data_IF_763994762972
#
_entry.id   IF_763994762972
#
_cell.length_a   1.000
_cell.length_b   1.000
_cell.length_c   1.000
_cell.angle_alpha   90.00
_cell.angle_beta   90.00
_cell.angle_gamma   90.00
#
_symmetry.space_group_name_H-M   'P 1'
#
loop_
_entity.id
_entity.type
_entity.pdbx_description
1 polymer ?
#
# COMPACT_ATOMS: atom_id res chain seq x y z
N UNK A 1 65.45 -6.03 -20.69
CA UNK A 1 63.93 -6.11 -22.01
C UNK A 1 62.98 -6.47 -20.39
N UNK A 2 62.03 -5.31 -19.90
CA UNK A 2 61.43 -5.59 -18.86
C UNK A 2 60.28 -5.45 -19.59
N UNK A 3 59.07 -6.70 -19.05
CA UNK A 3 57.83 -6.55 -19.58
C UNK A 3 56.99 -5.52 -17.74
N UNK A 4 56.93 -4.69 -18.79
CA UNK A 4 55.59 -3.73 -17.45
C UNK A 4 54.11 -4.65 -17.65
N UNK A 5 53.58 -5.21 -16.57
CA UNK A 5 51.97 -5.78 -16.71
C UNK A 5 51.19 -4.26 -16.15
N UNK A 6 50.58 -4.12 -17.38
CA UNK A 6 49.34 -3.07 -16.82
C UNK A 6 48.38 -3.96 -16.01
N UNK A 7 48.09 -3.61 -14.99
CA UNK A 7 47.09 -4.23 -13.77
C UNK A 7 46.15 -3.43 -14.28
N UNK A 8 45.17 -3.94 -14.73
CA UNK A 8 43.67 -3.14 -15.28
C UNK A 8 42.76 -2.90 -14.17
N UNK A 9 42.75 -1.61 -13.18
CA UNK A 9 41.46 -1.39 -12.57
C UNK A 9 39.97 -1.65 -13.01
N UNK A 10 39.43 -2.46 -12.82
CA UNK A 10 38.37 -2.43 -13.12
C UNK A 10 37.21 -2.15 -11.83
N UNK A 11 36.73 -0.87 -12.93
CA UNK A 11 36.18 0.09 -12.04
C UNK A 11 34.57 -0.25 -12.52
N UNK A 12 34.61 -0.97 -11.40
CA UNK A 12 33.01 -1.33 -10.81
C UNK A 12 32.12 -0.09 -10.73
N UNK A 13 31.17 0.33 -11.85
CA UNK A 13 30.60 1.08 -12.22
C UNK A 13 29.43 1.17 -10.77
N UNK A 14 28.80 1.88 -10.03
CA UNK A 14 27.79 2.10 -9.29
C UNK A 14 26.74 1.51 -10.28
N UNK A 15 25.77 0.54 -9.64
CA UNK A 15 24.51 0.44 -10.15
C UNK A 15 23.47 1.48 -9.29
N UNK A 16 23.18 2.51 -10.76
CA UNK A 16 22.52 3.61 -10.39
C UNK A 16 21.24 2.33 -10.39
N UNK A 17 20.38 2.74 -9.09
CA UNK A 17 19.19 2.28 -8.78
C UNK A 17 18.33 3.07 -9.97
N UNK A 18 17.22 2.29 -10.80
CA UNK A 18 16.86 2.91 -11.53
C UNK A 18 15.26 3.46 -10.60
N UNK A 19 15.30 5.07 -10.68
CA UNK A 19 13.85 5.12 -9.76
C UNK A 19 13.07 4.73 -10.66
N UNK A 20 12.27 3.49 -10.21
CA UNK A 20 11.21 3.16 -10.81
C UNK A 20 10.02 4.23 -11.06
N UNK A 21 9.45 4.92 -12.13
CA UNK A 21 8.86 5.87 -12.69
C UNK A 21 7.03 5.38 -12.51
N UNK A 22 6.16 5.70 -10.78
CA UNK A 22 5.09 5.56 -11.01
C UNK A 22 3.97 7.03 -11.73
N UNK A 23 3.51 6.14 -12.49
CA UNK A 23 2.42 6.78 -13.44
C UNK A 23 0.86 6.27 -13.36
N UNK A 24 -0.27 7.62 -13.97
CA UNK A 24 -1.87 6.78 -14.09
C UNK A 24 -2.00 6.00 -13.16
N UNK A 25 -2.04 6.57 -11.80
CA UNK A 25 -2.76 6.11 -10.67
C UNK A 25 -4.14 6.29 -10.65
N UNK A 26 -5.00 5.58 -10.72
CA UNK A 26 -6.29 5.69 -10.78
C UNK A 26 -6.81 4.72 -9.29
N UNK A 27 -7.06 5.31 -8.21
CA UNK A 27 -7.70 4.96 -7.15
C UNK A 27 -8.95 4.12 -7.49
N UNK A 28 -9.32 2.91 -6.39
CA UNK A 28 -10.15 2.01 -6.51
C UNK A 28 -10.99 2.34 -5.39
N UNK A 29 -12.27 3.02 -5.27
CA UNK A 29 -12.98 2.90 -4.41
C UNK A 29 -13.01 1.73 -3.52
N UNK A 30 -13.79 1.18 -2.42
CA UNK A 30 -13.91 0.31 -1.41
C UNK A 30 -14.85 0.60 -1.14
N UNK A 31 -16.60 -0.14 -1.18
CA UNK A 31 -17.27 -0.24 -0.12
C UNK A 31 -17.48 -1.24 0.69
N UNK A 32 -18.25 -1.37 1.18
CA UNK A 32 -18.90 -2.61 2.35
C UNK A 32 -18.91 -4.03 1.91
N UNK A 33 -18.23 -4.27 0.61
CA UNK A 33 -18.44 -5.23 -0.31
C UNK A 33 -17.38 -5.82 -0.90
N UNK A 34 -17.41 -6.72 -1.40
CA UNK A 34 -15.76 -7.68 -2.21
C UNK A 34 -15.74 -6.97 -3.58
N UNK A 35 -14.77 -6.82 -3.55
CA UNK A 35 -14.55 -5.98 -5.37
C UNK A 35 -13.51 -7.29 -5.34
N UNK A 36 -13.53 -7.78 -7.12
CA UNK A 36 -13.02 -8.39 -7.85
C UNK A 36 -11.99 -7.84 -8.40
N UNK A 37 -10.90 -7.76 -9.27
CA UNK A 37 -9.94 -6.83 -9.91
C UNK A 37 -9.50 -7.85 -11.01
N UNK A 38 -9.64 -7.28 -12.59
CA UNK A 38 -9.65 -8.33 -13.59
C UNK A 38 -8.03 -7.06 -13.69
N UNK A 39 -7.14 -7.07 -13.32
CA UNK A 39 -5.74 -6.80 -13.36
C UNK A 39 -4.59 -7.37 -14.65
N UNK A 40 -4.53 -7.03 -15.43
CA UNK A 40 -3.64 -7.63 -16.81
C UNK A 40 -2.69 -8.06 -16.11
N UNK A 41 -2.35 -8.93 -16.16
CA UNK A 41 -0.72 -9.89 -16.07
C UNK A 41 -0.77 -10.47 -14.23
N UNK A 42 -1.81 -10.24 -13.97
CA UNK A 42 -2.36 -10.98 -12.53
C UNK A 42 -3.26 -11.76 -12.90
N UNK A 43 -3.78 -13.17 -12.06
CA UNK A 43 -4.55 -13.53 -11.59
C UNK A 43 -5.98 -12.44 -11.03
N UNK A 44 -6.96 -13.05 -11.09
CA UNK A 44 -8.22 -11.70 -10.38
C UNK A 44 -7.98 -12.12 -8.73
N UNK A 45 -7.74 -10.74 -8.57
CA UNK A 45 -7.84 -10.21 -6.83
C UNK A 45 -8.97 -10.16 -6.16
N UNK A 46 -9.50 -10.55 -5.36
CA UNK A 46 -10.71 -10.65 -4.56
C UNK A 46 -10.42 -9.65 -3.49
N UNK A 47 -10.52 -8.41 -2.53
CA UNK A 47 -10.69 -7.54 -1.70
C UNK A 47 -11.56 -7.66 -0.97
N UNK A 48 -12.02 -8.22 0.22
CA UNK A 48 -13.02 -9.03 0.58
C UNK A 48 -13.18 -7.73 1.91
N UNK A 49 -13.69 -6.39 2.21
CA UNK A 49 -13.21 -5.89 3.76
C UNK A 49 -14.62 -6.46 4.14
N UNK A 50 -14.07 -6.52 5.67
CA UNK A 50 -14.66 -7.26 6.83
C UNK A 50 -15.17 -6.26 8.07
N UNK A 51 -15.84 -5.92 8.81
CA UNK A 51 -16.26 -5.37 10.07
C UNK A 51 -16.17 -5.68 11.06
N UNK A 52 -15.31 -5.39 11.51
CA UNK A 52 -14.96 -5.83 13.21
C UNK A 52 -15.53 -4.22 14.07
N UNK A 53 -16.58 -5.26 14.11
CA UNK A 53 -17.34 -4.40 15.56
C UNK A 53 -16.62 -4.66 16.71
N UNK A 54 -16.67 -3.60 17.34
CA UNK A 54 -15.91 -2.96 18.76
C UNK A 54 -16.71 -2.44 19.75
N UNK A 55 -18.27 -2.59 19.75
CA UNK A 55 -19.02 -1.74 20.74
C UNK A 55 -18.78 -0.01 21.01
N UNK A 56 -18.17 0.46 19.92
CA UNK A 56 -17.85 1.78 20.22
C UNK A 56 -17.09 2.80 18.72
N UNK A 57 -16.93 3.87 18.98
CA UNK A 57 -16.72 4.57 17.68
C UNK A 57 -15.58 4.07 16.64
N UNK A 58 -15.05 2.93 17.84
CA UNK A 58 -13.32 2.48 16.42
C UNK A 58 -13.34 1.37 15.91
N UNK A 59 -14.68 1.08 15.84
CA UNK A 59 -15.13 0.06 14.76
C UNK A 59 -14.61 0.14 13.65
N UNK A 60 -14.16 -1.30 13.22
CA UNK A 60 -12.89 -0.73 11.81
C UNK A 60 -12.82 -2.04 10.65
N UNK A 61 -12.58 -1.62 9.61
CA UNK A 61 -12.44 -2.61 8.89
C UNK A 61 -11.01 -3.71 8.46
N UNK A 62 -11.03 -4.71 8.43
CA UNK A 62 -10.17 -5.99 8.05
C UNK A 62 -10.28 -6.00 6.80
N UNK A 63 -9.09 -5.88 5.90
CA UNK A 63 -9.29 -6.63 4.07
C UNK A 63 -8.34 -7.02 4.33
N UNK A 64 -9.46 -8.42 3.75
CA UNK A 64 -8.56 -9.88 2.98
C UNK A 64 -8.26 -9.10 1.69
N UNK A 65 -6.74 -9.74 0.77
CA UNK A 65 -6.62 -9.77 -0.11
C UNK A 65 -6.79 -11.25 -0.67
N UNK A 66 -7.35 -12.30 -1.70
CA UNK A 66 -7.60 -13.26 -2.26
C UNK A 66 -7.44 -13.05 -3.55
N UNK A 67 -6.72 -14.41 -4.00
CA UNK A 67 -6.70 -14.94 -5.31
C UNK A 67 -7.23 -16.35 -5.73
N UNK A 68 -7.28 -16.94 -7.00
CA UNK A 68 -7.68 -18.12 -7.28
C UNK A 68 -6.56 -18.81 -7.15
N UNK A 69 -6.60 -19.97 -6.29
CA UNK A 69 -5.47 -20.86 -6.32
C UNK A 69 -5.02 -21.64 -7.65
N UNK A 70 -3.83 -21.59 -8.08
CA UNK A 70 -3.57 -21.68 -9.70
C UNK A 70 -3.41 -23.59 -9.73
N UNK A 71 -2.97 -24.24 -8.83
CA UNK A 71 -2.71 -25.68 -8.65
C UNK A 71 -3.96 -26.31 -7.86
N UNK A 72 -5.02 -25.73 -7.31
CA UNK A 72 -6.20 -26.18 -6.85
C UNK A 72 -7.55 -25.07 -7.11
N UNK A 73 -7.66 -25.21 -8.18
CA UNK A 73 -9.17 -24.18 -8.81
C UNK A 73 -10.52 -24.13 -7.66
N UNK A 74 -10.40 -25.07 -6.24
CA UNK A 74 -11.48 -24.93 -5.91
C UNK A 74 -11.26 -24.02 -4.61
N UNK A 75 -9.71 -23.69 -4.33
CA UNK A 75 -9.45 -22.92 -3.21
C UNK A 75 -8.73 -21.70 -3.02
N UNK A 76 -9.31 -20.72 -2.38
CA UNK A 76 -8.64 -19.22 -2.88
C UNK A 76 -6.96 -19.01 -1.46
N UNK A 77 -6.20 -18.52 -2.49
CA UNK A 77 -4.90 -18.18 -1.66
C UNK A 77 -5.03 -16.39 -1.09
N UNK A 78 -4.60 -16.47 0.14
CA UNK A 78 -3.99 -14.94 0.59
C UNK A 78 -3.31 -14.31 -0.42
N UNK A 79 -3.51 -13.09 -0.43
CA UNK A 79 -2.41 -11.95 -1.12
C UNK A 79 -2.07 -11.49 -0.26
N UNK A 80 -0.56 -11.30 0.77
CA UNK A 80 -0.28 -10.96 1.66
C UNK A 80 0.14 -9.70 1.36
N UNK A 81 0.98 -8.92 2.52
CA UNK A 81 1.46 -8.02 2.66
C UNK A 81 2.71 -7.88 2.98
N UNK A 82 4.00 -7.26 2.63
CA UNK A 82 5.11 -7.59 3.38
C UNK A 82 5.18 -6.96 4.37
N UNK A 83 5.38 -6.53 5.38
CA UNK A 83 6.04 -5.86 6.47
C UNK A 83 6.91 -5.31 7.12
N UNK A 84 7.18 -3.86 6.33
CA UNK A 84 8.94 -3.54 6.34
C UNK A 84 9.35 -3.42 7.48
N UNK A 85 8.50 -3.08 8.60
CA UNK A 85 9.40 -2.82 9.83
C UNK A 85 9.81 -4.32 10.66
N UNK A 86 9.01 -5.52 10.42
CA UNK A 86 9.74 -6.76 10.65
C UNK A 86 10.36 -7.63 9.66
N UNK A 87 11.21 -7.59 9.26
CA UNK A 87 12.19 -7.72 8.03
C UNK A 87 11.83 -9.17 7.13
N UNK A 88 10.35 -8.14 6.31
CA UNK A 88 9.43 -8.35 5.33
C UNK A 88 8.80 -9.74 5.85
N UNK A 89 8.43 -9.65 7.09
CA UNK A 89 7.41 -10.89 7.52
C UNK A 89 5.71 -10.90 6.64
N UNK A 90 5.36 -11.90 6.09
CA UNK A 90 4.06 -11.56 5.88
C UNK A 90 2.68 -11.33 6.47
N UNK A 91 2.14 -10.80 5.91
CA UNK A 91 0.48 -9.80 6.89
C UNK A 91 -0.15 -10.65 6.21
N UNK A 92 -1.41 -11.18 6.71
CA UNK A 92 -2.52 -11.62 6.11
C UNK A 92 -3.71 -11.16 5.87
N UNK A 93 -4.00 -10.02 6.87
CA UNK A 93 -4.81 -9.17 6.82
C UNK A 93 -4.35 -7.87 6.93
N UNK A 94 -4.84 -6.88 6.14
CA UNK A 94 -4.38 -5.39 6.39
C UNK A 94 -5.88 -4.66 7.47
N UNK A 95 -5.48 -3.60 8.32
CA UNK A 95 -6.57 -3.15 9.40
C UNK A 95 -6.30 -1.42 9.31
N UNK A 96 -7.13 -0.95 8.92
CA UNK A 96 -7.85 0.19 8.89
C UNK A 96 -7.69 0.73 11.00
N UNK A 97 -7.57 1.64 10.80
CA UNK A 97 -7.78 2.65 11.84
C UNK A 97 -8.27 3.99 12.30
N UNK A 98 -9.78 3.34 11.66
CA UNK A 98 -10.79 4.89 12.17
C UNK A 98 -10.61 5.44 13.48
N UNK A 99 -11.21 7.10 13.37
CA UNK A 99 -11.30 7.36 14.55
C UNK A 99 -12.77 7.81 14.74
N UNK A 100 -13.07 8.79 13.96
CA UNK A 100 -14.32 9.79 13.88
C UNK A 100 -14.28 10.35 12.49
N UNK A 101 -15.82 10.34 12.11
CA UNK A 101 -15.94 10.90 10.29
C UNK A 101 -14.73 11.72 10.04
N UNK A 102 -14.16 12.59 11.25
CA UNK A 102 -13.06 13.58 10.93
C UNK A 102 -11.82 13.23 11.09
N UNK A 103 -11.73 12.18 11.39
CA UNK A 103 -10.24 11.40 11.95
C UNK A 103 -9.90 9.66 11.52
N UNK A 104 -9.15 9.80 10.92
CA UNK A 104 -8.45 8.13 11.46
C UNK A 104 -7.33 8.25 11.19
N UNK A 105 -6.83 7.48 11.87
CA UNK A 105 -5.35 7.23 12.32
C UNK A 105 -4.85 6.72 11.29
N UNK A 106 -4.80 4.99 10.65
CA UNK A 106 -4.57 4.32 9.43
C UNK A 106 -5.82 4.20 8.20
N UNK A 107 -5.63 4.48 7.43
CA UNK A 107 -6.32 3.97 6.25
C UNK A 107 -6.20 2.86 4.71
N UNK A 108 -6.51 2.56 4.28
CA UNK A 108 -5.83 1.78 3.20
C UNK A 108 -6.37 1.74 2.04
N UNK A 109 -5.86 2.03 1.15
CA UNK A 109 -6.73 2.42 -0.36
C UNK A 109 -5.82 1.46 -1.89
N UNK A 110 -6.34 1.18 -2.33
CA UNK A 110 -6.09 0.23 -3.92
C UNK A 110 -5.94 1.28 -4.93
N UNK A 111 -5.20 0.83 -6.26
CA UNK A 111 -4.99 1.58 -6.83
C UNK A 111 -4.75 1.04 -8.23
N UNK A 112 -5.14 1.25 -9.55
CA UNK A 112 -4.23 0.69 -10.75
C UNK A 112 -3.29 1.76 -10.88
N UNK A 113 -2.21 1.36 -11.25
CA UNK A 113 -1.43 2.29 -12.08
C UNK A 113 -0.46 1.61 -13.18
N UNK A 114 0.43 2.25 -13.41
CA UNK A 114 1.62 2.11 -14.25
C UNK A 114 2.97 2.17 -13.39
N UNK A 115 4.28 0.90 -13.52
CA UNK A 115 5.56 1.31 -12.93
C UNK A 115 6.56 1.20 -14.58
N UNK A 116 6.91 2.46 -14.89
CA UNK A 116 7.82 2.08 -15.45
C UNK A 116 7.14 1.79 -16.97
N UNK A 117 5.88 1.94 -17.04
CA UNK A 117 5.21 1.69 -18.59
C UNK A 117 3.82 0.43 -18.32
N UNK A 118 4.61 -0.25 -17.00
CA UNK A 118 3.89 -1.51 -17.15
C UNK A 118 2.69 -1.44 -15.78
N UNK A 119 1.21 -2.14 -16.48
CA UNK A 119 0.53 -1.88 -15.29
C UNK A 119 0.91 -2.99 -14.17
N UNK A 120 0.12 -1.84 -13.15
CA UNK A 120 0.47 -2.67 -11.93
C UNK A 120 -0.80 -2.24 -10.93
N UNK A 121 -1.08 -3.32 -9.85
CA UNK A 121 -1.80 -2.81 -8.75
C UNK A 121 -1.22 -2.75 -7.08
N UNK A 122 -1.23 -1.73 -6.83
CA UNK A 122 -0.64 -1.21 -5.78
C UNK A 122 -2.19 -1.06 -4.88
N UNK A 123 -1.35 -1.51 -3.22
CA UNK A 123 -1.48 -0.85 -2.16
C UNK A 123 -0.75 0.69 -1.68
N UNK A 124 -2.06 1.32 -1.10
CA UNK A 124 -1.65 2.38 -0.08
C UNK A 124 -1.94 2.38 1.53
N UNK A 125 -1.21 2.19 2.22
CA UNK A 125 -1.12 2.41 3.78
C UNK A 125 -0.77 3.49 4.00
N UNK A 126 -1.76 4.61 4.80
CA UNK A 126 -1.29 6.10 5.07
C UNK A 126 -1.68 5.74 6.57
N UNK A 127 -0.37 6.14 6.75
CA UNK A 127 -0.44 6.25 8.85
C UNK A 127 0.16 7.56 9.21
N UNK A 128 -0.44 7.84 10.13
CA UNK A 128 -0.49 9.18 10.87
C UNK A 128 0.34 8.73 12.12
N UNK A 129 1.67 10.02 12.06
CA UNK A 129 2.65 9.46 13.30
C UNK A 129 2.33 10.12 14.45
N UNK A 130 1.43 9.66 15.30
CA UNK A 130 0.20 10.03 16.61
C UNK A 130 1.22 10.48 17.87
N UNK A 131 2.74 9.63 17.99
CA UNK A 131 3.46 10.02 18.82
C UNK A 131 3.37 10.79 20.00
N UNK A 132 3.57 12.00 19.96
CA UNK A 132 3.24 13.09 20.97
C UNK A 132 2.38 13.66 20.88
N UNK A 133 1.68 13.40 19.56
CA UNK A 133 0.23 14.20 19.01
C UNK A 133 -0.90 13.19 19.12
N UNK A 134 -1.31 13.01 20.58
CA UNK A 134 -2.50 12.35 20.71
C UNK A 134 -3.67 12.63 19.58
N UNK A 135 -4.32 11.49 19.30
CA UNK A 135 -5.72 11.47 18.94
C UNK A 135 -6.68 12.59 19.75
N UNK A 136 -7.32 13.48 19.35
CA UNK A 136 -8.14 14.25 17.59
C UNK A 136 -6.62 14.81 17.48
N UNK A 137 -4.99 14.72 17.74
CA UNK A 137 -4.21 16.25 17.55
C UNK A 137 -3.44 15.99 16.02
N UNK A 138 -3.71 16.83 15.29
CA UNK A 138 -3.10 16.98 13.79
C UNK A 138 -1.78 16.47 14.50
N UNK A 139 -1.30 15.66 13.19
CA UNK A 139 0.27 14.84 12.77
C UNK A 139 0.99 14.38 11.85
N UNK A 140 2.18 14.36 11.24
CA UNK A 140 2.49 14.15 10.54
C UNK A 140 1.99 12.91 9.96
N UNK A 141 1.97 12.44 8.70
CA UNK A 141 1.58 11.16 8.08
C UNK A 141 3.03 10.39 7.31
N UNK A 142 2.94 9.44 7.00
CA UNK A 142 3.48 8.65 5.99
C UNK A 142 2.56 7.39 4.74
N UNK A 143 2.81 7.62 3.87
CA UNK A 143 1.85 6.69 3.14
C UNK A 143 2.86 5.27 2.66
N UNK A 144 3.07 4.19 2.87
CA UNK A 144 3.85 3.16 2.23
C UNK A 144 2.93 3.07 0.91
N UNK A 145 4.06 2.32 0.18
CA UNK A 145 3.49 2.24 -1.65
C UNK A 145 3.80 0.60 -1.36
N UNK A 146 2.64 -0.21 -1.78
CA UNK A 146 3.13 -1.60 -1.70
C UNK A 146 2.96 -1.75 -3.65
N UNK A 147 3.27 -2.97 -4.44
CA UNK A 147 3.10 -3.19 -5.88
C UNK A 147 3.06 -4.84 -5.07
N UNK A 148 1.58 -5.15 -6.07
CA UNK A 148 1.23 -6.60 -6.56
C UNK A 148 2.42 -7.47 -6.81
N UNK A 149 3.11 -8.52 -6.51
CA UNK A 149 3.89 -9.46 -7.85
C UNK A 149 3.89 -10.98 -7.03
N UNK A 150 3.82 -11.29 -8.34
CA UNK A 150 4.59 -12.80 -8.20
C UNK A 150 5.17 -13.13 -6.97
N UNK A 151 5.24 -13.74 -5.96
CA UNK A 151 6.62 -14.55 -5.45
C UNK A 151 7.33 -15.32 -6.82
N UNK A 152 8.96 -16.02 -5.59
CA UNK A 152 9.70 -16.57 -6.24
C UNK A 152 9.35 -17.89 -6.94
N UNK A 153 8.18 -18.33 -5.80
CA UNK A 153 7.51 -19.91 -5.87
C UNK A 153 8.87 -20.83 -5.10
N UNK A 154 9.31 -20.19 -3.85
CA UNK A 154 9.88 -21.02 -3.43
C UNK A 154 9.30 -21.45 -2.18
N UNK A 155 9.41 -23.14 -1.64
CA UNK A 155 8.26 -24.26 -1.10
C UNK A 155 7.98 -22.96 0.63
N UNK A 156 7.40 -22.53 1.42
CA UNK A 156 6.63 -21.81 1.93
C UNK A 156 6.77 -19.75 1.95
N UNK A 157 6.81 -19.46 0.48
CA UNK A 157 6.40 -18.68 -0.09
C UNK A 157 4.82 -18.39 -0.24
N UNK A 158 3.92 -17.32 -0.66
CA UNK A 158 3.14 -17.31 -1.25
C UNK A 158 3.52 -16.85 -2.40
N UNK A 159 2.33 -17.19 -3.76
CA UNK A 159 2.44 -16.79 -4.94
C UNK A 159 2.07 -15.53 -5.08
N UNK A 160 1.59 -14.34 -4.50
CA UNK A 160 1.34 -13.31 -5.10
C UNK A 160 1.30 -12.72 -3.61
N UNK A 161 1.95 -11.61 -3.32
CA UNK A 161 2.19 -10.63 -2.42
C UNK A 161 1.73 -9.01 -2.81
N UNK A 162 1.36 -7.99 -1.88
CA UNK A 162 2.29 -6.60 -1.68
C UNK A 162 3.46 -6.56 -1.20
N UNK A 163 4.49 -6.66 -2.18
CA UNK A 163 5.72 -5.97 -1.86
C UNK A 163 6.46 -4.98 -1.61
N UNK A 164 6.64 -4.29 -0.46
CA UNK A 164 7.03 -2.83 -0.47
C UNK A 164 7.78 -2.13 -1.34
N UNK A 165 8.02 -0.86 -1.78
CA UNK A 165 8.30 -0.31 -2.81
C UNK A 165 9.03 1.01 -2.12
N UNK A 166 8.36 1.86 -1.28
CA UNK A 166 9.00 3.48 -1.21
C UNK A 166 7.63 3.52 -0.04
N UNK A 167 8.58 4.61 0.91
CA UNK A 167 7.27 5.60 1.84
C UNK A 167 7.44 7.12 1.66
N UNK A 168 6.01 7.62 1.19
CA UNK A 168 5.85 8.83 0.95
C UNK A 168 5.78 9.61 2.24
N UNK A 169 6.23 10.76 1.89
CA UNK A 169 6.21 11.48 3.00
C UNK A 169 4.65 12.23 2.86
N UNK A 170 4.02 13.01 4.06
CA UNK A 170 3.02 13.61 3.61
C UNK A 170 3.52 14.96 3.44
N UNK A 171 2.93 15.95 2.95
CA UNK A 171 3.47 17.49 2.87
C UNK A 171 2.99 18.47 4.15
N UNK A 172 1.68 17.98 4.63
CA UNK A 172 0.81 17.93 5.50
C UNK A 172 1.07 17.09 7.01
N UNK A 173 0.13 18.27 8.09
CA UNK A 173 -0.41 17.65 8.92
C UNK A 173 -1.61 17.84 8.90
N UNK A 174 -2.00 16.54 9.80
CA UNK A 174 -3.39 16.74 10.05
C UNK A 174 -3.94 15.57 10.56
N UNK A 175 -5.34 15.77 11.01
CA UNK A 175 -6.21 14.73 11.88
C UNK A 175 -6.46 13.18 10.75
N UNK A 176 -6.75 13.55 9.31
CA UNK A 176 -7.35 12.28 8.70
C UNK A 176 -6.00 11.93 7.77
N UNK A 177 -5.56 10.49 7.93
CA UNK A 177 -4.58 9.72 6.92
C UNK A 177 -5.37 9.88 5.69
N UNK A 178 -6.59 10.06 5.07
CA UNK A 178 -6.66 10.58 3.20
C UNK A 178 -6.71 12.16 3.10
N UNK A 179 -6.49 12.39 3.99
CA UNK A 179 -6.45 14.53 3.49
C UNK A 179 -4.38 14.07 3.27
N UNK A 180 -4.15 13.53 3.82
CA UNK A 180 -2.01 13.11 4.01
C UNK A 180 -1.96 12.21 2.75
N UNK A 181 -2.66 11.33 2.49
CA UNK A 181 -2.29 10.41 1.11
C UNK A 181 -2.67 11.32 -0.05
N UNK A 182 -3.76 12.04 -0.46
CA UNK A 182 -4.16 13.27 -1.61
C UNK A 182 -3.08 14.10 -1.37
N UNK A 183 -2.53 14.83 -0.28
CA UNK A 183 -1.67 15.30 -0.70
C UNK A 183 -0.10 14.97 -1.05
N UNK A 184 0.82 14.03 -0.22
CA UNK A 184 1.26 13.50 -1.05
C UNK A 184 1.29 12.94 -2.71
N UNK A 185 -0.03 12.49 -2.76
CA UNK A 185 0.31 12.12 -3.85
C UNK A 185 -0.60 12.69 -5.07
N UNK A 186 -0.83 13.65 -4.83
CA UNK A 186 -1.77 14.94 -5.46
C UNK A 186 -3.18 14.49 -6.46
N UNK A 187 -3.34 13.69 -6.02
CA UNK A 187 -4.85 13.14 -6.46
C UNK A 187 -5.87 13.66 -5.26
N UNK A 188 -7.24 13.90 -5.59
CA UNK A 188 -7.92 14.73 -4.97
C UNK A 188 -8.56 13.60 -4.02
N UNK A 189 -8.79 14.08 -3.00
CA UNK A 189 -9.75 13.47 -1.81
C UNK A 189 -10.83 12.19 -2.92
N UNK A 190 -11.62 12.76 -3.27
CA UNK A 190 -13.11 12.21 -3.74
C UNK A 190 -12.57 11.04 -4.64
N UNK A 191 -11.11 11.00 -5.32
CA UNK A 191 -10.91 9.97 -6.21
C UNK A 191 -10.65 8.99 -5.14
N UNK A 192 -9.75 9.36 -3.94
CA UNK A 192 -9.69 7.97 -2.63
C UNK A 192 -11.41 7.33 -2.61
N UNK A 193 -12.11 8.72 -1.94
CA UNK A 193 -13.03 7.93 -0.55
C UNK A 193 -14.62 8.30 -2.15
N UNK A 194 -14.58 8.73 -2.80
CA UNK A 194 -15.90 8.70 -3.50
C UNK A 194 -16.35 10.24 -3.39
N UNK A 195 -17.42 10.15 -3.63
CA UNK A 195 -18.60 11.19 -3.11
C UNK A 195 -18.35 11.84 -1.70
N UNK A 196 -17.44 10.75 -0.79
CA UNK A 196 -17.50 11.46 0.51
C UNK A 196 -16.48 13.17 0.61
N UNK A 197 -16.90 13.86 1.00
CA UNK A 197 -16.18 15.04 1.46
C UNK A 197 -15.31 14.99 2.27
N UNK A 198 -14.10 15.65 1.85
CA UNK A 198 -12.79 15.81 3.75
C UNK A 198 -13.79 16.34 4.47
N UNK A 199 -13.53 15.83 6.00
CA UNK A 199 -13.36 17.13 6.79
C UNK A 199 -12.10 17.41 7.10
N UNK A 200 -12.01 18.74 7.08
CA UNK A 200 -10.91 19.54 6.83
C UNK A 200 -10.06 19.69 8.20
N UNK A 201 -11.35 19.93 9.15
CA UNK A 201 -10.64 20.76 10.86
C UNK A 201 -11.12 19.42 11.94
N UNK A 202 -9.95 19.36 12.34
CA UNK A 202 -9.79 18.06 13.33
C UNK A 202 -10.75 18.46 14.11
N UNK A 203 -11.53 17.04 15.09
CA UNK A 203 -12.02 17.43 16.27
C UNK A 203 -11.61 18.73 17.21
N UNK A 204 -12.52 19.37 17.60
CA UNK A 204 -12.16 20.35 18.83
C UNK A 204 -12.38 19.72 20.59
#
# INVERSE_FOLDING_TARGET
>A
MTLLLCSGLACTAPHAQATSRLTDIKPIPLGNSPVTLHSSGFPDVTITPLWRENGNAWSYHLYTVTTRDTEQPGRTSLVDTENPDHAGQLLDMLQDSPHTGEDAVQTIHFASARINGTPALLLFVTTRDTGTNPVPQPSPAHIRVYQLIQGDGEAGSTPFYFAFRTTLISPVTTCHADIALSAATKIPFARWNGDQAPVPTCPQ
#
